data_IF_386481897743
#
_entry.id   IF_386481897743
#
_cell.length_a   1.000
_cell.length_b   1.000
_cell.length_c   1.000
_cell.angle_alpha   90.00
_cell.angle_beta   90.00
_cell.angle_gamma   90.00
#
_symmetry.space_group_name_H-M   'P 1'
#
loop_
_entity.id
_entity.type
_entity.pdbx_description
1 polymer ?
#
# COMPACT_ATOMS: atom_id res chain seq x y z
N UNK A 1 2.67 30.56 9.37
CA UNK A 1 1.18 29.39 9.59
C UNK A 1 0.27 29.22 8.74
N UNK A 2 0.38 29.97 7.46
CA UNK A 2 -0.65 29.56 6.42
C UNK A 2 -0.07 28.88 5.45
N UNK A 3 1.31 29.40 5.06
CA UNK A 3 2.25 29.05 4.17
C UNK A 3 2.82 27.44 4.53
N UNK A 4 2.69 27.19 5.68
CA UNK A 4 3.30 25.69 6.41
C UNK A 4 1.78 24.90 5.84
N UNK A 5 0.63 25.00 6.03
CA UNK A 5 -0.73 24.44 6.34
C UNK A 5 -1.47 24.23 4.94
N UNK A 6 -1.22 25.23 3.82
CA UNK A 6 -1.36 25.70 2.59
C UNK A 6 -1.69 24.37 1.56
N UNK A 7 0.06 23.55 1.68
CA UNK A 7 0.34 22.55 0.91
C UNK A 7 -0.16 21.02 1.34
N UNK A 8 -0.25 20.79 2.72
CA UNK A 8 -0.66 19.76 3.01
C UNK A 8 -2.47 19.56 3.04
N UNK A 9 -2.81 21.23 2.85
CA UNK A 9 -4.84 21.22 2.82
C UNK A 9 -4.50 20.60 1.34
N UNK A 10 -4.22 21.50 0.36
CA UNK A 10 -3.82 21.02 -1.41
C UNK A 10 -3.86 19.58 -1.43
N UNK A 11 -2.73 19.12 -0.80
CA UNK A 11 -2.46 17.20 -1.09
C UNK A 11 -3.55 16.89 -0.34
N UNK A 12 -4.32 17.05 0.56
CA UNK A 12 -5.43 16.60 1.40
C UNK A 12 -6.64 16.40 0.00
N UNK A 13 -6.55 17.54 -0.49
CA UNK A 13 -8.03 17.83 -1.47
C UNK A 13 -7.60 17.24 -2.60
N UNK A 14 -6.91 16.95 -3.34
CA UNK A 14 -6.15 16.34 -3.96
C UNK A 14 -6.10 14.84 -4.16
N UNK A 15 -5.75 13.96 -2.91
CA UNK A 15 -6.24 12.88 -3.07
C UNK A 15 -7.72 12.59 -2.21
N UNK A 16 -8.14 12.97 -1.44
CA UNK A 16 -9.50 13.24 -1.84
C UNK A 16 -10.51 13.07 -2.70
N UNK A 17 -9.91 13.71 -3.80
CA UNK A 17 -10.68 13.83 -4.98
C UNK A 17 -10.19 12.75 -5.82
N UNK A 18 -8.99 12.26 -5.99
CA UNK A 18 -8.35 10.79 -6.13
C UNK A 18 -8.78 9.66 -5.57
N UNK A 19 -9.56 9.69 -4.29
CA UNK A 19 -9.22 8.32 -3.23
C UNK A 19 -10.95 8.11 -3.63
N UNK A 20 -11.36 9.40 -3.58
CA UNK A 20 -13.44 9.06 -3.82
C UNK A 20 -14.02 8.40 -4.68
N UNK A 21 -14.00 8.54 -5.83
CA UNK A 21 -14.12 7.81 -6.93
C UNK A 21 -13.77 6.18 -6.97
N UNK A 22 -12.03 6.42 -6.85
CA UNK A 22 -11.53 4.98 -6.62
C UNK A 22 -12.11 3.90 -6.12
N UNK A 23 -12.50 4.47 -4.52
CA UNK A 23 -13.25 3.82 -3.69
C UNK A 23 -14.72 3.15 -4.33
N UNK A 24 -15.35 4.69 -4.35
CA UNK A 24 -16.46 3.60 -5.20
C UNK A 24 -16.53 3.14 -6.59
N UNK A 25 -15.88 2.89 -7.12
CA UNK A 25 -15.41 1.59 -8.12
C UNK A 25 -14.98 0.37 -7.65
N UNK A 26 -14.50 0.60 -6.43
CA UNK A 26 -13.98 -0.83 -5.97
C UNK A 26 -14.96 -1.42 -5.25
N UNK A 27 -15.66 -0.80 -4.51
CA UNK A 27 -16.89 -0.80 -3.95
C UNK A 27 -18.13 -1.19 -4.84
N UNK A 28 -18.44 -0.88 -6.05
CA UNK A 28 -19.36 -1.48 -7.20
C UNK A 28 -19.14 -2.26 -7.78
N UNK A 29 -17.40 -2.72 -8.02
CA UNK A 29 -17.00 -4.23 -8.37
C UNK A 29 -16.45 -5.45 -7.06
N UNK A 30 -17.82 -5.19 -5.87
CA UNK A 30 -17.57 -6.07 -4.88
C UNK A 30 -16.49 -6.37 -4.43
N UNK A 31 -15.23 -5.72 -4.69
CA UNK A 31 -13.70 -5.55 -3.80
C UNK A 31 -13.67 -4.85 -2.63
N UNK A 32 -14.33 -5.59 -1.67
CA UNK A 32 -14.06 -4.86 -0.27
C UNK A 32 -12.83 -4.77 0.46
N UNK A 33 -12.23 -6.23 0.12
CA UNK A 33 -10.31 -6.08 0.40
C UNK A 33 -9.15 -5.74 -0.01
N UNK A 34 -9.51 -4.84 -1.32
CA UNK A 34 -8.67 -4.61 -2.32
C UNK A 34 -7.91 -3.31 -1.52
N UNK A 35 -8.25 -2.59 -0.73
CA UNK A 35 -7.85 -1.25 0.03
C UNK A 35 -7.15 -2.16 0.72
N UNK A 36 -7.43 -2.93 1.84
CA UNK A 36 -6.66 -3.80 2.68
C UNK A 36 -5.60 -4.27 2.23
N UNK A 37 -5.45 -4.94 1.23
CA UNK A 37 -4.53 -6.06 0.51
C UNK A 37 -3.63 -4.64 -0.41
N UNK A 38 -3.73 -4.08 -0.74
CA UNK A 38 -3.09 -2.52 -1.06
C UNK A 38 -2.01 -1.66 0.01
N UNK A 39 -2.83 -1.69 1.50
CA UNK A 39 -1.99 -1.36 2.40
C UNK A 39 -1.04 -2.11 2.91
N UNK A 40 -1.39 -3.34 2.95
CA UNK A 40 -0.17 -4.44 3.12
C UNK A 40 0.91 -4.84 2.06
N UNK A 41 0.49 -4.41 0.93
CA UNK A 41 1.33 -4.75 -0.44
C UNK A 41 2.36 -2.94 -0.01
N UNK A 42 2.23 -2.06 -0.02
CA UNK A 42 2.79 -0.71 0.77
C UNK A 42 3.59 -0.51 1.55
N UNK A 43 3.43 -1.38 2.90
CA UNK A 43 4.07 -2.05 3.74
C UNK A 43 5.20 -2.73 3.69
N UNK A 44 4.37 -3.75 2.47
CA UNK A 44 5.91 -4.67 2.59
C UNK A 44 6.74 -4.02 1.39
N UNK A 45 6.85 -3.18 0.00
CA UNK A 45 7.38 -2.51 -0.40
C UNK A 45 8.08 -1.06 0.19
N UNK A 46 7.94 -0.85 1.79
CA UNK A 46 8.48 0.17 2.20
C UNK A 46 9.73 -0.53 2.59
N UNK A 47 9.02 -1.65 3.59
CA UNK A 47 10.08 -2.88 4.00
C UNK A 47 11.66 -3.24 2.56
N UNK A 48 10.91 -3.47 1.37
CA UNK A 48 11.99 -3.71 0.89
C UNK A 48 12.67 -2.81 0.30
N UNK A 49 12.26 -1.43 0.28
CA UNK A 49 13.12 -0.63 -0.25
C UNK A 49 13.61 0.20 0.76
N UNK A 50 13.54 -0.09 1.92
CA UNK A 50 14.56 -0.29 3.35
C UNK A 50 15.40 -1.28 2.88
N UNK A 51 15.55 -2.65 2.90
CA UNK A 51 16.51 -3.08 3.23
C UNK A 51 17.10 -3.50 1.81
N UNK A 52 17.08 -2.84 0.88
CA UNK A 52 17.92 -2.23 -0.32
C UNK A 52 18.60 -1.44 -0.65
N UNK A 53 18.28 -0.52 0.48
CA UNK A 53 18.65 0.79 0.45
C UNK A 53 18.43 1.48 -0.69
N UNK A 54 16.99 0.73 -1.37
CA UNK A 54 16.35 2.13 -2.51
C UNK A 54 15.39 2.88 -2.11
N UNK A 55 15.56 4.38 -2.78
CA UNK A 55 14.58 4.68 -2.59
C UNK A 55 12.95 4.67 -1.93
N UNK A 56 12.22 4.19 -0.90
CA UNK A 56 10.62 3.18 -0.78
C UNK A 56 9.97 4.19 -1.33
N UNK A 57 10.17 4.81 -1.62
CA UNK A 57 8.74 5.79 -3.19
C UNK A 57 8.90 4.38 -4.13
N UNK A 58 9.62 4.62 -4.89
CA UNK A 58 10.24 3.57 -6.06
C UNK A 58 9.35 2.14 -5.71
N UNK A 59 10.01 1.41 -4.51
CA UNK A 59 9.82 0.03 -3.90
C UNK A 59 8.63 -0.46 -3.49
N UNK A 60 7.68 1.07 -2.83
CA UNK A 60 6.28 1.08 -3.10
C UNK A 60 5.90 0.96 -4.25
N UNK A 61 6.28 1.36 -5.03
CA UNK A 61 5.68 1.36 -6.81
C UNK A 61 5.22 -0.04 -7.25
N UNK A 62 6.20 -0.29 -7.05
CA UNK A 62 7.15 -1.86 -7.64
C UNK A 62 6.26 -3.25 -7.68
N UNK A 63 6.81 -2.90 -5.81
CA UNK A 63 5.90 -3.61 -4.93
C UNK A 63 4.47 -4.22 -5.16
N UNK A 64 3.88 -2.86 -5.05
CA UNK A 64 2.25 -2.88 -5.33
C UNK A 64 1.92 -3.44 -7.04
N UNK A 65 2.71 -2.72 -7.74
CA UNK A 65 2.47 -3.37 -9.10
C UNK A 65 2.70 -4.46 -9.05
N UNK A 66 3.99 -5.45 -9.14
CA UNK A 66 3.80 -6.68 -9.08
C UNK A 66 2.73 -7.20 -8.01
N UNK A 67 2.63 -6.96 -6.88
CA UNK A 67 1.30 -7.56 -6.34
C UNK A 67 0.27 -7.39 -6.93
N UNK A 68 -0.10 -6.19 -7.39
CA UNK A 68 -1.38 -6.15 -8.58
C UNK A 68 -1.63 -7.02 -9.57
N UNK A 69 -0.71 -7.20 -10.48
CA UNK A 69 -0.70 -7.95 -11.16
C UNK A 69 -0.42 -9.24 -11.01
N UNK A 70 0.17 -9.89 -10.27
CA UNK A 70 -0.27 -11.20 -9.66
C UNK A 70 -1.58 -12.00 -9.17
N UNK A 71 -2.54 -10.99 -8.39
CA UNK A 71 -3.73 -10.76 -8.33
C UNK A 71 -5.15 -10.70 -9.32
N UNK A 72 -4.06 -9.72 -10.58
CA UNK A 72 -5.15 -10.12 -11.93
C UNK A 72 -4.96 -11.24 -12.53
N UNK A 73 -3.63 -11.93 -12.29
CA UNK A 73 -3.50 -13.57 -13.19
C UNK A 73 -4.22 -13.98 -12.37
N UNK A 74 -3.83 -14.01 -11.17
CA UNK A 74 -4.94 -15.33 -10.25
C UNK A 74 -6.19 -15.20 -10.70
N UNK A 75 -6.76 -13.86 -10.44
CA UNK A 75 -8.32 -13.75 -10.45
C UNK A 75 -8.55 -14.18 -12.29
N UNK A 76 -7.48 -14.36 -13.04
CA UNK A 76 -7.78 -15.37 -14.58
C UNK A 76 -8.16 -16.31 -13.95
N UNK A 77 -7.95 -17.30 -13.09
CA UNK A 77 -8.50 -18.85 -12.59
C UNK A 77 -9.70 -18.70 -11.93
N UNK A 78 -10.71 -19.67 -12.43
CA UNK A 78 -11.82 -19.34 -12.47
C UNK A 78 -12.15 -20.18 -10.73
N UNK A 79 -11.21 -20.61 -10.04
CA UNK A 79 -11.48 -21.71 -8.83
C UNK A 79 -11.31 -20.98 -7.66
N UNK A 80 -11.12 -19.79 -7.31
CA UNK A 80 -11.63 -19.05 -6.29
C UNK A 80 -12.20 -17.38 -6.19
N UNK A 81 -12.76 -17.59 -4.96
CA UNK A 81 -13.79 -16.26 -4.81
C UNK A 81 -12.82 -15.06 -5.05
N UNK A 82 -12.66 -13.82 -5.11
CA UNK A 82 -11.93 -13.10 -5.39
C UNK A 82 -11.26 -12.36 -4.14
N UNK A 83 -12.46 -12.41 -3.24
CA UNK A 83 -12.31 -12.04 -1.51
C UNK A 83 -11.45 -12.67 -1.21
N UNK A 84 -11.32 -14.05 -1.41
CA UNK A 84 -10.60 -14.78 -0.47
C UNK A 84 -8.68 -14.48 -1.23
N UNK A 85 -8.74 -14.48 -2.92
CA UNK A 85 -7.61 -14.62 -3.20
C UNK A 85 -7.04 -12.79 -2.72
N UNK A 86 -7.63 -12.01 -2.26
CA UNK A 86 -7.09 -10.80 -1.88
C UNK A 86 -6.97 -10.59 -0.12
N UNK A 87 -7.77 -11.49 0.11
CA UNK A 87 -7.39 -12.04 1.82
C UNK A 87 -5.85 -11.99 2.07
N UNK A 88 -5.91 -13.55 1.54
CA UNK A 88 -4.59 -14.40 0.80
C UNK A 88 -3.36 -12.97 0.52
N UNK A 89 -3.74 -12.33 -0.26
CA UNK A 89 -2.13 -11.48 -0.99
C UNK A 89 -2.51 -10.46 0.34
N UNK A 90 -3.33 -10.33 0.82
CA UNK A 90 -3.21 -9.01 2.34
C UNK A 90 -2.07 -10.00 3.05
N UNK A 91 -2.70 -11.10 3.91
CA UNK A 91 -2.17 -11.72 4.89
C UNK A 91 -0.58 -12.19 4.33
N UNK A 92 -0.07 -12.77 3.24
CA UNK A 92 0.98 -13.45 3.29
C UNK A 92 1.93 -11.74 2.33
N UNK A 93 1.63 -10.40 2.23
CA UNK A 93 2.12 -9.25 1.98
C UNK A 93 2.55 -9.00 3.04
N UNK A 94 1.61 -8.87 4.66
CA UNK A 94 2.01 -8.71 5.63
C UNK A 94 2.76 -9.79 6.54
N UNK A 95 3.47 -10.93 6.62
CA UNK A 95 3.71 -11.37 6.68
C UNK A 95 5.21 -11.52 6.17
N UNK A 96 5.35 -11.46 4.53
CA UNK A 96 6.42 -11.07 4.41
C UNK A 96 7.26 -9.98 4.56
N UNK A 97 6.33 -8.68 4.58
CA UNK A 97 7.02 -7.35 4.86
C UNK A 97 6.95 -7.28 6.63
N UNK A 98 6.72 -8.14 7.67
CA UNK A 98 7.17 -8.51 8.56
C UNK A 98 8.34 -8.84 9.12
N UNK A 99 8.89 -10.21 8.17
CA UNK A 99 9.75 -10.57 7.57
C UNK A 99 11.18 -10.29 7.28
N UNK A 100 10.61 -9.41 6.61
CA UNK A 100 11.61 -8.44 6.16
C UNK A 100 12.21 -7.11 7.41
N UNK A 101 11.21 -6.35 7.76
CA UNK A 101 11.58 -6.02 9.21
C UNK A 101 12.17 -6.51 9.80
N UNK A 102 11.74 -7.99 10.31
CA UNK A 102 12.63 -8.44 11.86
C UNK A 102 14.06 -8.77 10.91
N UNK A 103 14.21 -8.67 9.63
CA UNK A 103 15.87 -8.64 8.98
C UNK A 103 16.89 -7.38 9.54
N UNK A 104 15.60 -6.50 9.62
CA UNK A 104 16.44 -5.21 9.89
C UNK A 104 16.58 -4.78 11.23
N UNK A 105 17.75 -5.11 12.18
CA UNK A 105 17.98 -5.15 13.51
C UNK A 105 18.23 -3.26 13.44
N UNK A 106 18.59 -2.69 12.94
CA UNK A 106 19.18 -1.05 13.43
C UNK A 106 17.89 0.21 12.99
N UNK A 107 17.18 -0.33 12.43
CA UNK A 107 16.50 1.05 11.49
C UNK A 107 15.20 1.29 12.19
N UNK A 108 15.51 2.60 13.13
CA UNK A 108 14.30 3.13 13.74
C UNK A 108 13.66 3.74 12.40
N UNK A 109 12.73 2.94 11.62
CA UNK A 109 11.96 3.85 10.64
C UNK A 109 10.45 3.71 11.74
N UNK A 110 10.15 5.28 11.40
CA UNK A 110 9.30 5.54 11.70
C UNK A 110 7.74 4.90 10.63
N UNK A 111 7.81 3.83 11.21
CA UNK A 111 6.79 2.81 10.73
C UNK A 111 5.01 3.65 10.07
N UNK A 112 4.78 4.40 11.43
CA UNK A 112 3.81 4.95 11.48
C UNK A 112 3.90 6.95 10.71
N UNK A 113 4.75 6.98 10.31
CA UNK A 113 5.29 7.86 9.58
C UNK A 113 4.92 7.65 8.11
N UNK A 114 5.12 6.65 7.69
CA UNK A 114 5.37 5.78 6.18
C UNK A 114 3.85 5.37 6.15
N UNK A 115 2.94 4.54 7.04
CA UNK A 115 1.87 3.94 6.83
C UNK A 115 0.52 4.93 7.04
N UNK A 116 0.44 5.93 7.82
CA UNK A 116 -0.59 6.91 7.81
C UNK A 116 -0.05 8.17 6.60
N UNK A 117 1.37 8.34 6.08
CA UNK A 117 1.74 9.22 5.52
C UNK A 117 1.75 10.47 6.47
N UNK A 118 2.79 11.23 6.40
CA UNK A 118 2.77 12.79 6.52
C UNK A 118 2.41 13.63 5.50
N UNK A 119 1.29 14.46 5.75
CA UNK A 119 1.07 15.64 5.13
C UNK A 119 1.82 16.33 5.11
N UNK A 120 2.53 16.98 6.43
CA UNK A 120 3.34 18.21 6.71
C UNK A 120 5.06 17.56 6.30
N UNK A 121 5.99 18.23 5.61
CA UNK A 121 7.06 18.25 5.93
C UNK A 121 7.75 18.43 7.11
#
# INVERSE_FOLDING_TARGET
>A
MIELLLPGWLAGIMLACAAGPLGSFVVWRRMSYFGDTLAHASLLGVAFGLLLDVNPFYAVIVVTLLLAAGLVWLEKRPHLAIDTLLGIMAHSALSLGLVVVSLMSNIRVDLMAYLFGDLLP
#
